data_IF_166373740664
#
_entry.id   IF_166373740664
#
_cell.length_a   1.000
_cell.length_b   1.000
_cell.length_c   1.000
_cell.angle_alpha   90.00
_cell.angle_beta   90.00
_cell.angle_gamma   90.00
#
_symmetry.space_group_name_H-M   'P 1'
#
loop_
_entity.id
_entity.type
_entity.pdbx_description
1 polymer ?
#
# COMPACT_ATOMS: atom_id res chain seq x y z
N UNK A 1 -21.08 -3.58 12.11
CA UNK A 1 -21.61 -2.86 11.56
C UNK A 1 -20.42 -1.84 12.17
N UNK A 2 -19.77 -0.82 11.35
CA UNK A 2 -18.46 -0.15 11.08
C UNK A 2 -19.42 1.48 10.24
N UNK A 3 -19.39 2.34 11.09
CA UNK A 3 -19.57 3.92 10.64
C UNK A 3 -18.26 4.47 10.06
N UNK A 4 -17.93 5.02 8.56
CA UNK A 4 -17.21 5.96 8.13
C UNK A 4 -18.03 7.18 7.83
N UNK A 5 -17.44 8.03 8.45
CA UNK A 5 -17.67 9.85 7.94
C UNK A 5 -16.73 10.47 7.02
N UNK A 6 -16.75 11.02 5.68
CA UNK A 6 -15.84 11.66 5.27
C UNK A 6 -17.01 13.00 5.26
N UNK A 7 -15.71 13.92 5.08
CA UNK A 7 -15.82 15.55 5.47
C UNK A 7 -16.26 15.58 4.12
N UNK A 8 -17.41 16.33 4.03
CA UNK A 8 -17.76 17.03 2.33
C UNK A 8 -16.37 18.24 2.35
N UNK A 9 -15.90 17.61 0.67
CA UNK A 9 -15.03 18.64 0.04
C UNK A 9 -13.22 18.51 0.42
N UNK A 10 -13.13 17.51 1.04
CA UNK A 10 -12.08 16.75 1.47
C UNK A 10 -11.84 15.60 0.50
N UNK A 11 -11.45 15.51 -0.37
CA UNK A 11 -10.95 14.10 -0.84
C UNK A 11 -9.76 13.44 0.11
N UNK A 12 -9.75 11.91 0.77
CA UNK A 12 -8.91 11.20 1.40
C UNK A 12 -7.99 11.31 0.14
N UNK A 13 -6.26 11.03 0.98
CA UNK A 13 -5.51 10.94 0.13
C UNK A 13 -4.64 9.10 0.77
N UNK A 14 -5.26 9.19 1.79
CA UNK A 14 -5.25 7.36 2.45
C UNK A 14 -4.82 6.72 1.60
N UNK A 15 -3.68 6.22 1.86
CA UNK A 15 -3.13 4.94 0.74
C UNK A 15 -2.53 5.50 -0.53
N UNK A 16 -3.10 6.34 -1.31
CA UNK A 16 -1.92 7.04 -2.60
C UNK A 16 -0.60 6.59 -2.10
N UNK A 17 0.18 6.94 -3.18
CA UNK A 17 1.45 6.94 -2.92
C UNK A 17 2.30 8.03 -4.56
N UNK A 18 3.01 8.22 -3.52
CA UNK A 18 3.75 9.91 -4.22
C UNK A 18 5.20 9.49 -4.09
N UNK A 19 6.09 10.35 -4.95
CA UNK A 19 7.58 10.70 -4.74
C UNK A 19 7.52 11.83 -4.06
N UNK A 20 7.94 11.26 -2.48
CA UNK A 20 8.20 12.44 -1.53
C UNK A 20 9.83 12.83 -1.60
N UNK A 21 10.00 14.09 -1.06
CA UNK A 21 11.78 14.53 -0.31
C UNK A 21 11.72 14.96 0.79
N UNK A 22 12.46 14.08 1.53
CA UNK A 22 12.80 14.21 2.68
C UNK A 22 13.44 15.89 2.89
N UNK A 23 12.82 16.57 3.87
CA UNK A 23 12.77 17.67 4.17
C UNK A 23 13.79 17.59 5.48
N UNK A 24 13.51 17.11 6.46
CA UNK A 24 13.79 17.15 7.50
C UNK A 24 13.96 15.79 8.33
N UNK A 25 14.85 15.78 9.25
CA UNK A 25 15.16 14.61 10.08
C UNK A 25 15.19 14.59 11.58
N UNK A 26 14.21 14.27 12.68
CA UNK A 26 13.96 15.09 13.72
C UNK A 26 14.39 13.12 14.37
N UNK A 27 15.60 13.58 14.97
CA UNK A 27 16.59 12.48 15.57
C UNK A 27 15.53 12.07 17.04
N UNK A 28 15.40 13.25 17.50
CA UNK A 28 14.66 13.04 18.93
C UNK A 28 12.97 12.27 19.10
N UNK A 29 12.58 12.44 18.27
CA UNK A 29 10.83 11.81 17.63
C UNK A 29 11.39 10.75 16.97
N UNK A 30 12.50 10.50 16.20
CA UNK A 30 12.82 8.90 15.37
C UNK A 30 11.92 9.52 14.60
N UNK A 31 12.12 10.10 13.43
CA UNK A 31 11.61 10.72 12.61
C UNK A 31 11.58 11.55 11.33
N UNK A 32 10.87 11.26 9.84
CA UNK A 32 11.66 12.07 8.83
C UNK A 32 10.30 12.88 8.43
N UNK A 33 10.35 14.20 7.89
CA UNK A 33 9.12 14.96 7.25
C UNK A 33 9.75 15.06 5.94
N UNK A 34 8.75 14.96 5.33
CA UNK A 34 8.45 14.49 3.97
C UNK A 34 7.56 15.26 3.07
N UNK A 35 8.20 16.16 2.58
CA UNK A 35 7.28 16.64 1.24
C UNK A 35 6.92 15.67 0.47
N UNK A 36 5.20 15.64 -0.01
CA UNK A 36 5.18 14.89 -1.33
C UNK A 36 3.72 15.91 -1.77
N UNK A 37 3.78 17.00 -1.95
CA UNK A 37 2.80 17.59 -2.65
C UNK A 37 2.93 19.15 -2.47
N UNK A 38 2.76 20.56 -3.16
CA UNK A 38 2.79 21.50 -2.94
C UNK A 38 2.13 21.90 -1.44
N UNK A 39 3.14 22.20 -0.77
CA UNK A 39 2.84 22.59 0.81
C UNK A 39 1.71 21.70 1.90
N UNK A 40 2.36 20.23 0.90
CA UNK A 40 2.27 19.19 1.23
C UNK A 40 3.18 18.36 2.53
N UNK A 41 3.25 18.51 3.84
CA UNK A 41 4.37 17.65 4.64
C UNK A 41 3.82 16.62 4.94
N UNK A 42 4.59 15.06 5.33
CA UNK A 42 3.68 13.95 5.74
C UNK A 42 5.16 13.86 7.08
N UNK A 43 4.81 13.21 8.38
CA UNK A 43 5.25 12.37 9.14
C UNK A 43 5.64 10.91 8.81
N UNK A 44 7.36 11.00 8.59
CA UNK A 44 7.36 8.64 8.47
C UNK A 44 8.09 8.74 9.28
N UNK A 45 7.86 7.91 10.30
CA UNK A 45 8.83 7.33 11.27
C UNK A 45 9.58 6.73 10.55
N UNK A 46 10.65 6.54 11.57
CA UNK A 46 12.20 5.98 10.85
C UNK A 46 12.13 4.32 11.16
N UNK A 47 11.11 3.95 11.90
CA UNK A 47 11.06 2.99 12.02
C UNK A 47 9.91 2.07 10.76
N UNK A 48 8.96 2.87 9.86
CA UNK A 48 8.37 2.18 9.03
C UNK A 48 9.49 3.27 7.41
N UNK A 49 10.23 3.39 7.75
CA UNK A 49 11.18 3.69 6.59
C UNK A 49 12.32 2.84 5.95
N UNK A 50 11.99 1.45 6.22
CA UNK A 50 12.85 0.47 5.91
C UNK A 50 12.48 -0.06 4.43
N UNK A 51 13.85 -0.73 3.70
CA UNK A 51 13.82 -1.12 2.41
C UNK A 51 12.99 0.28 1.58
N UNK A 52 13.13 1.83 1.58
CA UNK A 52 13.13 2.46 1.08
C UNK A 52 13.33 2.42 -0.97
N UNK A 53 12.12 2.44 -1.71
CA UNK A 53 12.41 2.94 -2.77
C UNK A 53 12.56 4.56 -3.23
N UNK A 54 14.24 4.80 -3.37
CA UNK A 54 14.36 5.67 -3.71
C UNK A 54 14.68 6.25 -5.47
N UNK A 55 14.34 7.29 -5.66
CA UNK A 55 14.37 8.03 -6.81
C UNK A 55 16.10 8.38 -7.19
N UNK A 56 16.07 9.31 -8.53
CA UNK A 56 17.20 9.88 -8.65
C UNK A 56 18.73 8.75 -8.69
N UNK A 57 18.65 7.79 -8.56
CA UNK A 57 19.94 6.95 -8.62
C UNK A 57 20.79 6.82 -7.44
N UNK A 58 20.09 6.99 -6.24
CA UNK A 58 20.87 6.77 -5.14
C UNK A 58 20.89 5.30 -4.67
N UNK A 59 21.98 4.70 -5.24
CA UNK A 59 21.67 3.25 -4.75
C UNK A 59 22.28 2.55 -2.93
N UNK A 60 22.15 3.73 -2.44
CA UNK A 60 22.45 3.25 -0.73
C UNK A 60 21.56 3.53 0.51
N UNK A 61 20.31 2.58 0.77
CA UNK A 61 19.84 2.39 1.76
C UNK A 61 19.71 3.20 2.98
N UNK A 62 21.52 2.99 3.35
CA UNK A 62 21.42 2.51 5.02
C UNK A 62 20.93 3.90 5.88
N UNK A 63 20.59 4.97 5.44
CA UNK A 63 19.79 5.62 6.52
C UNK A 63 18.99 7.13 5.66
N UNK A 64 18.28 7.25 5.89
CA UNK A 64 17.84 8.20 5.04
C UNK A 64 18.75 9.93 5.47
N UNK A 65 18.77 10.98 3.93
CA UNK A 65 18.91 11.90 4.33
C UNK A 65 18.27 13.67 3.84
N UNK A 66 18.57 14.31 4.41
CA UNK A 66 17.21 15.69 4.38
C UNK A 66 18.05 15.41 2.31
N UNK A 67 16.75 16.15 1.90
CA UNK A 67 17.04 15.68 0.04
C UNK A 67 17.09 14.87 -0.57
N UNK A 68 16.83 13.20 -0.09
CA UNK A 68 16.55 12.42 -0.07
C UNK A 68 14.86 12.39 -1.50
N UNK A 69 15.17 11.57 -1.94
CA UNK A 69 13.66 11.55 -2.81
C UNK A 69 13.55 10.10 -2.81
N UNK A 70 12.27 9.59 -2.22
CA UNK A 70 11.98 7.98 -2.11
C UNK A 70 10.40 8.29 -2.36
N UNK A 71 10.08 7.07 -2.59
CA UNK A 71 8.32 6.70 -2.77
C UNK A 71 7.68 6.46 -1.57
N UNK A 72 6.49 7.22 -1.42
CA UNK A 72 6.01 7.15 0.18
C UNK A 72 4.17 7.30 0.02
N UNK A 73 4.15 6.37 0.74
CA UNK A 73 2.01 5.94 0.99
C UNK A 73 2.18 6.54 2.30
N UNK A 74 0.39 7.51 1.78
CA UNK A 74 0.02 7.80 3.04
C UNK A 74 -0.80 6.57 3.70
N UNK A 75 -0.39 6.42 5.11
CA UNK A 75 -0.93 5.73 6.13
C UNK A 75 -2.49 5.87 6.86
N UNK A 76 -2.30 7.31 6.90
CA UNK A 76 -2.71 8.15 8.00
C UNK A 76 -3.14 9.19 7.31
N UNK A 77 -4.44 9.68 6.60
CA UNK A 77 -4.63 11.12 6.59
C UNK A 77 -4.54 11.95 7.93
N UNK A 78 -4.17 13.75 7.36
CA UNK A 78 -4.07 14.36 8.56
C UNK A 78 -5.54 14.76 9.21
N UNK A 79 -4.82 14.84 10.37
CA UNK A 79 -6.14 15.25 11.62
C UNK A 79 -6.06 16.20 12.19
N UNK A 80 -6.67 17.04 13.04
CA UNK A 80 -7.02 17.98 13.90
C UNK A 80 -5.04 18.48 14.18
N UNK A 81 -4.60 19.28 13.67
CA UNK A 81 -3.11 19.69 13.96
C UNK A 81 -2.44 18.54 13.51
N UNK A 82 -2.58 17.80 13.27
CA UNK A 82 -1.34 16.50 12.54
C UNK A 82 -1.51 16.04 11.19
N UNK A 83 -0.22 15.92 10.86
CA UNK A 83 0.71 16.00 9.94
C UNK A 83 -0.02 14.60 9.20
N UNK A 84 -0.54 14.19 7.80
CA UNK A 84 -0.80 12.99 7.38
C UNK A 84 0.66 11.88 7.63
N UNK A 85 0.30 10.95 8.32
CA UNK A 85 1.48 9.84 8.18
C UNK A 85 1.99 8.60 6.85
N UNK A 86 3.11 8.74 6.99
CA UNK A 86 4.03 8.25 5.49
C UNK A 86 4.55 6.78 6.02
N UNK A 87 4.63 5.94 5.29
CA UNK A 87 5.51 4.73 5.15
C UNK A 87 6.08 4.49 3.76
N UNK A 88 7.18 4.22 3.80
CA UNK A 88 7.88 3.80 2.78
C UNK A 88 7.37 1.55 2.25
N UNK A 89 6.96 1.47 3.18
CA UNK A 89 6.01 -0.19 2.93
C UNK A 89 4.89 0.16 2.12
N UNK A 90 4.98 0.17 0.39
CA UNK A 90 3.64 0.13 -0.18
C UNK A 90 2.57 -1.07 -0.36
N UNK A 91 2.01 -0.62 -0.13
CA UNK A 91 0.91 -1.78 -0.11
C UNK A 91 -0.25 -1.64 -1.20
N UNK A 92 -0.48 -2.55 -2.14
CA UNK A 92 -1.59 -2.59 -3.16
C UNK A 92 -2.87 -3.57 -2.55
N UNK A 93 -3.54 -3.06 -2.17
CA UNK A 93 -4.70 -3.91 -1.33
C UNK A 93 -6.62 -4.40 -2.87
N UNK A 94 -6.20 -6.07 -3.15
CA UNK A 94 -7.30 -6.06 -3.50
C UNK A 94 -8.26 -6.48 -2.71
N UNK A 95 -9.48 -7.49 -3.02
CA UNK A 95 -10.39 -7.96 -2.67
C UNK A 95 -9.84 -9.21 -1.81
N UNK A 96 -9.03 -10.09 -2.21
CA UNK A 96 -8.50 -11.51 -2.06
C UNK A 96 -6.87 -11.45 -1.45
N UNK A 97 -6.18 -10.49 -1.75
CA UNK A 97 -4.33 -10.34 -1.50
C UNK A 97 -4.01 -8.74 -0.90
N UNK A 98 -3.05 -8.79 -0.68
CA UNK A 98 -2.33 -7.29 -0.34
C UNK A 98 -1.23 -8.01 -1.03
N UNK A 99 -0.41 -7.15 -1.82
CA UNK A 99 0.76 -6.88 -2.48
C UNK A 99 1.35 -5.80 -1.54
N UNK A 100 2.64 -6.12 -1.08
CA UNK A 100 3.38 -5.18 -0.14
C UNK A 100 4.80 -5.65 -0.17
N UNK A 101 5.58 -4.31 -0.39
CA UNK A 101 6.98 -4.29 -0.28
C UNK A 101 7.75 -4.18 1.21
N UNK A 102 7.25 -4.05 2.02
CA UNK A 102 7.65 -3.85 3.97
C UNK A 102 8.25 -5.42 4.23
N UNK A 103 7.71 -6.44 3.44
CA UNK A 103 7.72 -8.25 3.43
C UNK A 103 7.44 -8.79 2.22
N UNK A 104 8.82 -9.22 1.65
CA UNK A 104 8.51 -10.43 0.50
C UNK A 104 8.38 -11.43 0.78
N UNK A 105 8.13 -12.09 1.87
CA UNK A 105 7.01 -13.34 1.97
C UNK A 105 5.74 -13.50 1.85
N UNK A 106 5.19 -14.64 1.59
CA UNK A 106 4.24 -15.12 1.33
C UNK A 106 3.84 -15.39 2.71
N UNK A 107 2.41 -14.57 2.93
CA UNK A 107 2.13 -14.34 4.18
C UNK A 107 0.03 -15.10 4.59
N UNK A 108 -0.27 -15.30 5.08
CA UNK A 108 -1.81 -15.66 5.31
C UNK A 108 -2.34 -15.16 6.33
N UNK A 109 -4.02 -14.41 5.64
CA UNK A 109 -4.59 -13.85 7.22
C UNK A 109 -4.66 -15.00 8.40
N UNK A 110 -4.29 -14.61 9.80
CA UNK A 110 -4.48 -15.75 10.46
C UNK A 110 -6.02 -16.15 10.96
N UNK A 111 -6.90 -15.14 9.75
CA UNK A 111 -8.63 -15.97 10.25
C UNK A 111 -8.79 -17.16 9.55
N UNK A 112 -7.84 -17.22 8.22
CA UNK A 112 -7.81 -18.49 7.46
C UNK A 112 -7.58 -20.12 7.91
N UNK A 113 -8.61 -20.82 7.95
CA UNK A 113 -8.40 -21.84 8.20
C UNK A 113 -7.14 -23.03 7.43
N UNK A 114 -6.45 -23.81 8.30
CA UNK A 114 -5.59 -24.68 7.72
C UNK A 114 -5.60 -24.92 6.13
N UNK A 115 -6.80 -25.53 6.19
CA UNK A 115 -7.47 -26.15 4.83
C UNK A 115 -7.50 -25.24 3.93
N UNK A 116 -7.93 -23.89 3.61
CA UNK A 116 -8.53 -22.73 3.40
C UNK A 116 -7.05 -22.31 2.62
N UNK A 117 -6.13 -22.19 3.83
CA UNK A 117 -4.66 -21.43 3.37
C UNK A 117 -3.85 -22.61 2.85
N UNK A 118 -4.32 -23.80 2.38
CA UNK A 118 -3.28 -24.58 1.84
C UNK A 118 -4.03 -24.48 0.60
N UNK A 119 -5.23 -24.31 0.41
CA UNK A 119 -6.02 -24.08 -1.14
C UNK A 119 -5.19 -23.16 -1.78
N UNK A 120 -5.05 -21.83 -0.89
CA UNK A 120 -4.86 -20.94 -1.41
C UNK A 120 -3.54 -20.65 -1.95
N UNK A 121 -2.64 -21.19 -0.94
CA UNK A 121 -1.16 -21.79 -1.23
C UNK A 121 -0.41 -22.02 -2.29
N UNK A 122 -1.19 -23.42 -2.81
CA UNK A 122 -0.94 -24.09 -4.09
C UNK A 122 -0.83 -22.93 -5.38
N UNK A 123 -2.31 -22.31 -5.17
CA UNK A 123 -2.22 -21.37 -6.95
C UNK A 123 -0.83 -20.30 -6.17
N UNK A 124 -0.21 -19.85 -5.20
CA UNK A 124 0.69 -19.09 -5.08
C UNK A 124 2.00 -19.63 -5.34
N UNK A 125 2.53 -21.06 -5.47
CA UNK A 125 3.42 -21.78 -6.02
C UNK A 125 4.55 -21.29 -7.03
N UNK A 126 3.91 -20.70 -8.23
CA UNK A 126 4.53 -19.79 -9.26
C UNK A 126 5.19 -18.68 -8.37
N UNK A 127 4.36 -18.43 -7.67
CA UNK A 127 4.92 -16.55 -6.99
C UNK A 127 6.71 -16.82 -5.97
N UNK A 128 6.43 -18.93 -5.31
CA UNK A 128 7.59 -19.00 -4.76
C UNK A 128 8.64 -19.17 -5.31
N UNK A 129 8.77 -19.70 -6.47
CA UNK A 129 9.76 -19.78 -7.53
C UNK A 129 10.34 -18.56 -8.17
N UNK A 130 10.09 -17.47 -8.04
CA UNK A 130 10.23 -16.01 -7.91
C UNK A 130 11.58 -15.70 -7.22
N UNK A 131 12.63 -15.66 -6.95
CA UNK A 131 13.45 -15.17 -6.18
C UNK A 131 13.77 -13.78 -5.81
N UNK A 132 13.93 -13.13 -7.04
CA UNK A 132 14.27 -12.02 -6.78
C UNK A 132 12.65 -10.67 -7.22
N UNK A 133 11.12 -11.35 -6.39
CA UNK A 133 10.50 -10.28 -6.74
C UNK A 133 10.54 -9.58 -5.25
N UNK A 134 10.33 -8.04 -5.86
CA UNK A 134 10.66 -6.80 -5.00
C UNK A 134 9.33 -6.69 -3.74
N UNK A 135 8.67 -8.01 -3.54
CA UNK A 135 7.25 -7.68 -3.09
C UNK A 135 6.77 -8.86 -2.63
N UNK A 136 6.23 -8.73 -1.60
CA UNK A 136 5.08 -10.45 -0.82
C UNK A 136 3.96 -10.03 -0.67
N UNK A 137 3.32 -11.35 -0.51
CA UNK A 137 1.96 -11.56 -1.10
C UNK A 137 1.32 -11.75 0.37
N UNK A 138 0.24 -11.62 1.21
CA UNK A 138 -0.56 -11.64 2.03
C UNK A 138 -2.00 -12.02 1.37
N UNK A 139 -2.48 -13.52 1.79
CA UNK A 139 -3.81 -13.59 1.11
C UNK A 139 -4.72 -13.21 2.67
N UNK A 140 -5.88 -12.37 2.01
CA UNK A 140 -6.37 -12.18 3.07
C UNK A 140 -7.82 -12.84 3.37
N UNK A 141 -8.73 -12.86 3.88
CA UNK A 141 -9.50 -13.89 4.55
C UNK A 141 -10.59 -14.29 3.59
N UNK A 142 -10.83 -12.94 2.17
CA UNK A 142 -11.56 -13.39 1.49
C UNK A 142 -11.48 -14.40 0.63
N UNK A 143 -10.16 -14.32 0.65
CA UNK A 143 -9.37 -15.10 -0.23
C UNK A 143 -9.96 -17.05 0.24
N UNK A 144 -10.41 -17.30 0.96
CA UNK A 144 -11.31 -18.26 1.05
C UNK A 144 -12.67 -18.51 0.37
N UNK A 145 -13.20 -18.26 -0.33
CA UNK A 145 -14.78 -17.47 -1.24
C UNK A 145 -14.26 -17.58 -2.10
N UNK A 146 -12.70 -17.04 -2.72
CA UNK A 146 -12.22 -16.66 -4.32
C UNK A 146 -12.31 -18.27 -5.38
N UNK A 147 -12.63 -17.69 -6.24
CA UNK A 147 -12.58 -19.30 -7.53
C UNK A 147 -10.56 -18.72 -7.88
N UNK A 148 -10.38 -19.75 -8.32
CA UNK A 148 -8.68 -19.30 -8.73
C UNK A 148 -8.17 -18.56 -9.68
N UNK A 149 -9.60 -19.10 -10.79
CA UNK A 149 -9.20 -17.78 -11.55
C UNK A 149 -9.22 -15.86 -11.18
N UNK A 150 -10.01 -16.07 -10.53
CA UNK A 150 -10.54 -14.49 -9.93
C UNK A 150 -9.07 -13.96 -8.99
N UNK A 151 -8.79 -15.33 -7.83
CA UNK A 151 -7.94 -14.68 -7.46
C UNK A 151 -6.67 -14.45 -8.41
N UNK A 152 -6.00 -15.38 -9.37
CA UNK A 152 -4.66 -15.18 -10.05
C UNK A 152 -4.91 -13.94 -10.43
N UNK A 153 -6.38 -13.21 -11.46
CA UNK A 153 -6.28 -12.10 -11.87
C UNK A 153 -6.28 -11.03 -10.68
N UNK A 154 -6.63 -11.04 -9.90
CA UNK A 154 -6.44 -9.63 -8.97
C UNK A 154 -4.87 -9.90 -8.84
N UNK A 155 -4.39 -11.00 -8.53
CA UNK A 155 -2.65 -10.94 -8.88
C UNK A 155 -2.25 -10.33 -9.73
N UNK A 156 -2.59 -10.58 -10.63
CA UNK A 156 -1.60 -10.06 -11.97
C UNK A 156 -2.12 -8.69 -12.14
N UNK A 157 -3.35 -7.91 -11.66
CA UNK A 157 -3.45 -7.01 -11.77
C UNK A 157 -2.61 -6.19 -10.46
N UNK A 158 -2.44 -6.28 -9.40
CA UNK A 158 -1.89 -5.99 -8.31
C UNK A 158 -0.25 -5.73 -8.60
N UNK A 159 0.01 -6.69 -9.39
CA UNK A 159 1.57 -6.58 -9.89
C UNK A 159 1.65 -5.95 -11.01
N UNK A 160 0.89 -5.60 -12.15
CA UNK A 160 0.65 -4.05 -12.88
C UNK A 160 0.57 -2.91 -11.81
N UNK A 161 -0.35 -2.61 -11.13
CA UNK A 161 -0.32 -1.45 -10.32
C UNK A 161 1.26 -1.53 -9.66
N UNK A 162 1.89 -2.30 -8.93
CA UNK A 162 3.21 -2.32 -8.43
C UNK A 162 4.39 -2.12 -9.18
N UNK A 163 4.50 -2.74 -10.82
CA UNK A 163 5.22 -2.47 -11.78
C UNK A 163 4.88 -0.86 -12.09
N UNK A 164 4.01 0.17 -12.08
CA UNK A 164 3.98 1.23 -12.61
C UNK A 164 4.20 2.01 -11.52
N UNK A 165 3.48 1.81 -10.12
CA UNK A 165 3.84 2.56 -8.76
C UNK A 165 5.19 2.45 -8.17
N UNK A 166 5.65 1.18 -8.24
CA UNK A 166 7.49 1.10 -7.27
C UNK A 166 8.38 0.46 -8.35
N UNK A 167 8.16 0.22 -9.51
CA UNK A 167 9.34 0.24 -10.13
C UNK A 167 8.96 1.29 -11.45
N UNK A 168 8.30 1.90 -12.38
CA UNK A 168 8.62 3.26 -13.12
C UNK A 168 8.74 4.40 -12.12
N UNK A 169 7.85 4.37 -11.40
CA UNK A 169 8.37 5.49 -10.12
C UNK A 169 9.34 5.84 -9.52
N UNK A 170 9.76 5.46 -10.17
CA UNK A 170 11.69 5.77 -9.60
C UNK A 170 12.17 6.80 -10.82
N UNK A 171 11.76 6.83 -11.53
CA UNK A 171 12.10 7.47 -12.83
C UNK A 171 11.35 9.06 -12.98
N UNK A 172 10.48 8.92 -11.91
CA UNK A 172 9.16 10.12 -12.15
C UNK A 172 9.80 11.42 -10.88
N UNK A 173 9.61 12.57 -11.71
CA UNK A 173 9.19 13.82 -10.44
C UNK A 173 9.71 13.60 -9.37
N UNK A 174 10.06 14.29 -8.57
CA UNK A 174 9.47 14.82 -7.28
C UNK A 174 7.99 15.38 -7.33
N UNK A 175 6.87 15.32 -5.98
CA UNK A 175 5.85 15.01 -5.65
C UNK A 175 4.54 14.35 -7.13
N UNK A 176 5.34 13.80 -7.70
CA UNK A 176 4.64 12.83 -8.71
C UNK A 176 3.36 12.38 -7.90
N UNK A 177 2.20 12.15 -8.31
CA UNK A 177 1.99 11.12 -7.50
C UNK A 177 1.62 9.99 -8.75
N UNK A 178 1.88 8.58 -7.63
CA UNK A 178 2.20 7.29 -8.82
C UNK A 178 1.08 6.70 -8.41
N UNK A 179 0.16 6.67 -7.53
CA UNK A 179 -1.26 5.69 -7.08
C UNK A 179 -1.85 6.44 -6.86
N UNK A 180 -2.88 6.13 -7.06
CA UNK A 180 -4.41 7.24 -6.65
C UNK A 180 -4.79 6.38 -5.89
N UNK A 181 -5.57 5.66 -4.57
CA UNK A 181 -6.11 4.66 -3.77
C UNK A 181 -7.55 4.80 -4.27
N UNK A 182 -8.03 3.76 -4.42
CA UNK A 182 -9.58 3.88 -4.93
C UNK A 182 -9.97 4.59 -3.47
N UNK A 183 -11.26 5.09 -3.79
CA UNK A 183 -12.24 5.41 -2.81
C UNK A 183 -12.85 4.88 -1.74
N UNK A 184 -13.01 4.92 -0.24
CA UNK A 184 -12.94 4.42 0.49
C UNK A 184 -14.60 3.65 0.61
N UNK A 185 -15.69 4.11 -0.08
CA UNK A 185 -16.73 3.58 -0.15
C UNK A 185 -16.69 2.22 -1.40
N UNK A 186 -15.68 2.52 -2.73
CA UNK A 186 -15.49 1.61 -3.15
C UNK A 186 -14.99 0.40 -2.70
N UNK A 187 -13.92 1.00 -1.71
CA UNK A 187 -13.03 -0.60 -0.64
C UNK A 187 -13.74 -1.11 -0.27
N UNK A 188 -15.30 -0.58 0.98
CA UNK A 188 -16.25 -1.05 1.58
C UNK A 188 -16.51 -2.00 0.59
N UNK A 189 -17.63 -1.36 -0.41
CA UNK A 189 -18.41 -2.61 -1.35
C UNK A 189 -17.34 -3.44 -1.73
N UNK A 190 -16.20 -3.33 -2.06
CA UNK A 190 -15.55 -4.61 -2.41
C UNK A 190 -15.29 -5.64 -1.55
N UNK A 191 -14.53 -4.99 -0.53
CA UNK A 191 -14.77 -5.93 1.16
C UNK A 191 -15.54 -6.67 1.69
N UNK A 192 -16.93 -6.15 1.31
CA UNK A 192 -17.81 -6.46 2.11
C UNK A 192 -18.92 -7.15 1.03
N UNK A 193 -18.55 -6.84 -0.14
CA UNK A 193 -19.11 -7.94 -1.43
C UNK A 193 -19.01 -9.11 -1.01
N UNK A 194 -20.01 -9.78 -0.68
CA UNK A 194 -20.35 -11.05 -0.97
C UNK A 194 -21.25 -12.51 -1.73
N UNK A 195 -21.26 -13.21 -1.99
CA UNK A 195 -22.75 -14.04 -3.09
C UNK A 195 -23.83 -13.49 -2.08
N UNK A 196 -23.90 -13.16 -1.01
CA UNK A 196 -25.33 -12.86 -0.32
C UNK A 196 -25.79 -11.16 -0.14
N UNK A 197 -24.99 -10.59 -1.10
CA UNK A 197 -25.61 -9.03 -1.36
C UNK A 197 -26.32 -8.75 -2.58
N UNK A 198 -27.16 -8.67 -1.78
CA UNK A 198 -28.73 -8.55 -2.16
C UNK A 198 -29.10 -6.81 -3.02
N UNK A 199 -28.61 -5.92 -2.33
CA UNK A 199 -28.35 -4.53 -2.06
C UNK A 199 -27.60 -3.87 -1.99
N UNK A 200 -26.82 -2.69 -2.30
CA UNK A 200 -26.63 -1.76 -2.50
C UNK A 200 -27.15 -0.26 -2.41
N UNK A 201 -27.69 0.60 -1.05
CA UNK A 201 -28.42 1.98 -1.09
C UNK A 201 -27.11 2.95 -1.20
N UNK A 202 -27.58 3.76 -2.00
CA UNK A 202 -26.52 5.16 -2.12
C UNK A 202 -27.46 6.52 -2.06
N UNK A 203 -27.40 7.29 -1.34
CA UNK A 203 -27.54 8.54 -1.61
C UNK A 203 -26.94 9.65 -2.68
#
# INVERSE_FOLDING_TARGET
MELRLEASGKKSILNNIYVGQVENIASNIKAAFVRFGEGITGYLPLDQATDAIFTAGRKDSSSLRPGDELLVQVCRDAMKGKLPALTTNLNFTGKYLVLTTGNKKIGFSGKLTKEEASVVNKWLEPEREQKDRGYGIIARTNSAEAQKEEFLHELAFLKTLYQKAAVLGRNRTCFSLLYEAEPFYLAAVRDVYSRNLEEIVTD
#
